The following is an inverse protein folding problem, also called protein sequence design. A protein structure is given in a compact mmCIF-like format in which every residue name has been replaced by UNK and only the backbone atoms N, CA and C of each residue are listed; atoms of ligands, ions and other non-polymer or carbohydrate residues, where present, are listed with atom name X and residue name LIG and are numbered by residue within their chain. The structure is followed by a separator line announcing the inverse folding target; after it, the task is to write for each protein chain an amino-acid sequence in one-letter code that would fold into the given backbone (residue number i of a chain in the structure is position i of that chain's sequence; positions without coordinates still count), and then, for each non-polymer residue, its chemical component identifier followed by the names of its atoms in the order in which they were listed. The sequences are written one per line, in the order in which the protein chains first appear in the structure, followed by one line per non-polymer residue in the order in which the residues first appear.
data_IF_515984693354
#
_entry.id   IF_515984693354
#
_cell.length_a   1.000
_cell.length_b   1.000
_cell.length_c   1.000
_cell.angle_alpha   90.00
_cell.angle_beta   90.00
_cell.angle_gamma   90.00
#
_symmetry.space_group_name_H-M   'P 1'
#
loop_
_entity.id
_entity.type
_entity.pdbx_description
1 polymer ?
#
# COMPACT_ATOMS: atom_id res chain seq x y z
N UNK A 1 -33.99 -62.24 -41.56
CA UNK A 1 -34.37 -64.23 -41.20
C UNK A 1 -33.59 -64.60 -40.18
N UNK A 2 -33.57 -64.72 -39.39
CA UNK A 2 -34.68 -65.24 -38.49
C UNK A 2 -34.10 -65.09 -36.78
N UNK A 3 -35.16 -64.45 -36.10
CA UNK A 3 -36.40 -65.38 -35.04
C UNK A 3 -35.75 -66.18 -34.24
N UNK A 4 -35.61 -66.27 -32.69
CA UNK A 4 -36.43 -67.21 -31.89
C UNK A 4 -35.91 -66.69 -30.49
N UNK A 5 -36.90 -66.09 -29.56
CA UNK A 5 -37.96 -65.74 -28.94
C UNK A 5 -37.58 -66.82 -27.75
N UNK A 6 -38.07 -66.75 -26.53
CA UNK A 6 -38.67 -67.25 -25.29
C UNK A 6 -37.21 -67.60 -24.26
N UNK A 7 -37.33 -67.43 -23.34
CA UNK A 7 -38.33 -67.92 -22.13
C UNK A 7 -38.74 -67.78 -20.81
N UNK A 8 -39.44 -67.19 -20.22
CA UNK A 8 -39.22 -66.68 -18.64
C UNK A 8 -39.06 -67.67 -17.67
N UNK A 9 -38.60 -67.13 -16.81
CA UNK A 9 -38.58 -68.51 -15.50
C UNK A 9 -38.88 -67.23 -13.94
N UNK A 10 -40.40 -66.72 -13.98
CA UNK A 10 -40.31 -66.51 -12.31
C UNK A 10 -39.97 -67.85 -10.95
N UNK A 11 -39.33 -67.10 -10.33
CA UNK A 11 -39.57 -67.59 -8.97
C UNK A 11 -39.49 -66.63 -8.13
N UNK A 12 -39.93 -66.64 -7.40
CA UNK A 12 -40.45 -65.81 -5.92
C UNK A 12 -39.48 -66.38 -4.65
N UNK A 13 -38.72 -65.41 -3.96
CA UNK A 13 -38.17 -65.51 -2.74
C UNK A 13 -38.09 -64.78 -2.06
N UNK A 14 -38.59 -64.72 -0.84
CA UNK A 14 -38.87 -63.84 0.56
C UNK A 14 -37.77 -62.56 0.90
N UNK A 15 -38.56 -61.78 1.51
CA UNK A 15 -37.92 -60.17 1.79
C UNK A 15 -37.14 -60.66 2.88
N UNK A 16 -35.91 -60.10 3.10
CA UNK A 16 -35.30 -59.64 4.31
C UNK A 16 -34.60 -58.54 4.20
N UNK A 17 -35.43 -57.47 4.73
CA UNK A 17 -34.89 -55.98 4.78
C UNK A 17 -33.61 -55.83 5.71
N UNK A 18 -32.77 -55.95 5.21
CA UNK A 18 -31.59 -55.00 6.05
C UNK A 18 -31.96 -53.36 6.30
N UNK A 19 -32.31 -52.72 7.58
CA UNK A 19 -31.85 -51.55 8.42
C UNK A 19 -30.30 -50.68 7.37
N UNK A 20 -30.71 -50.39 6.57
CA UNK A 20 -29.85 -48.82 6.22
C UNK A 20 -29.58 -48.00 7.16
N UNK A 21 -28.22 -48.46 8.16
CA UNK A 21 -27.78 -47.38 9.47
C UNK A 21 -27.61 -45.99 7.88
N UNK A 22 -28.54 -45.27 8.08
CA UNK A 22 -27.81 -43.66 7.50
C UNK A 22 -26.38 -43.27 8.31
N UNK A 23 -25.88 -43.38 8.16
CA UNK A 23 -24.81 -42.30 8.42
C UNK A 23 -24.91 -41.11 7.87
N UNK A 24 -24.81 -39.96 8.36
CA UNK A 24 -24.80 -38.68 8.07
C UNK A 24 -23.19 -38.58 7.45
N UNK A 25 -23.42 -38.34 6.31
CA UNK A 25 -22.08 -38.02 5.67
C UNK A 25 -21.77 -36.19 5.99
N UNK A 26 -20.87 -36.32 7.05
CA UNK A 26 -20.14 -35.14 7.13
C UNK A 26 -19.77 -34.81 5.57
N UNK A 27 -20.58 -33.65 4.89
CA UNK A 27 -19.46 -33.44 3.45
C UNK A 27 -18.70 -32.52 4.23
N UNK A 28 -17.20 -32.12 3.97
CA UNK A 28 -16.62 -31.74 3.99
C UNK A 28 -16.51 -30.58 3.12
N UNK A 29 -16.87 -29.65 3.48
CA UNK A 29 -17.09 -28.23 3.13
C UNK A 29 -15.92 -27.77 2.71
N UNK A 30 -14.64 -28.20 1.28
CA UNK A 30 -13.98 -27.45 1.26
C UNK A 30 -14.13 -26.15 1.07
N UNK A 31 -14.31 -25.15 1.72
CA UNK A 31 -14.36 -23.77 1.68
C UNK A 31 -13.17 -23.49 0.52
N UNK A 32 -13.48 -23.28 -0.61
CA UNK A 32 -12.70 -22.78 -1.85
C UNK A 32 -12.21 -21.67 -0.79
N UNK A 33 -11.08 -20.97 -0.67
CA UNK A 33 -10.23 -20.29 -0.45
C UNK A 33 -10.47 -18.95 -1.61
N UNK A 34 -11.49 -18.44 -0.81
CA UNK A 34 -12.47 -17.47 -1.44
C UNK A 34 -11.28 -15.97 -1.72
N UNK A 35 -10.49 -15.62 -2.75
CA UNK A 35 -9.57 -14.98 -2.87
C UNK A 35 -10.10 -13.73 -2.46
N UNK A 36 -9.42 -13.42 -1.04
CA UNK A 36 -9.69 -12.28 0.10
C UNK A 36 -9.38 -10.85 -0.71
N UNK A 37 -10.63 -10.86 -1.32
CA UNK A 37 -10.33 -8.80 -1.13
C UNK A 37 -9.67 -8.15 -0.16
N UNK A 38 -8.36 -7.37 -0.55
CA UNK A 38 -7.56 -6.71 0.35
C UNK A 38 -8.57 -5.99 0.99
N UNK A 39 -9.24 -6.36 2.42
CA UNK A 39 -10.12 -5.71 3.39
C UNK A 39 -9.37 -4.76 4.40
N UNK A 40 -9.72 -3.95 4.84
CA UNK A 40 -9.93 -3.75 5.97
C UNK A 40 -9.44 -4.29 7.26
N UNK A 41 -8.62 -4.83 7.86
CA UNK A 41 -8.66 -5.52 9.19
C UNK A 41 -8.52 -4.45 10.48
N UNK A 42 -9.69 -4.57 11.84
CA UNK A 42 -9.59 -3.76 12.51
C UNK A 42 -9.43 -4.69 13.84
N UNK A 43 -9.24 -4.54 15.22
CA UNK A 43 -9.07 -4.75 16.36
C UNK A 43 -9.57 -3.70 17.42
N UNK A 44 -10.08 -4.28 18.17
CA UNK A 44 -10.71 -3.11 19.35
C UNK A 44 -9.06 -3.28 20.16
N UNK A 45 -9.27 -1.59 20.58
CA UNK A 45 -7.80 -1.02 20.89
C UNK A 45 -7.94 0.02 22.19
N UNK A 46 -8.85 -0.17 22.47
CA UNK A 46 -9.14 0.73 23.99
C UNK A 46 -10.40 1.22 24.07
N UNK A 47 -11.15 1.09 25.12
CA UNK A 47 -11.90 2.02 25.58
C UNK A 47 -11.12 3.70 26.58
N UNK A 48 -11.70 4.91 25.83
CA UNK A 48 -11.64 6.03 26.41
C UNK A 48 -12.94 6.51 27.66
N UNK A 49 -12.55 6.97 28.96
CA UNK A 49 -13.53 7.13 29.62
C UNK A 49 -13.17 8.78 29.81
N UNK A 50 -14.34 9.53 29.78
CA UNK A 50 -14.16 10.84 30.69
C UNK A 50 -14.62 10.88 31.98
N UNK A 51 -14.47 12.32 32.76
CA UNK A 51 -14.84 12.67 33.83
C UNK A 51 -16.31 12.38 34.54
N UNK A 52 -17.42 12.79 33.21
CA UNK A 52 -18.73 13.01 33.90
C UNK A 52 -19.24 11.55 32.87
N UNK A 53 -18.73 10.63 32.54
CA UNK A 53 -19.52 9.15 32.12
C UNK A 53 -19.31 9.24 30.52
N UNK A 54 -18.90 10.14 29.82
CA UNK A 54 -18.54 9.97 28.36
C UNK A 54 -17.47 8.65 28.21
N UNK A 55 -17.73 8.07 27.18
CA UNK A 55 -17.34 6.79 26.90
C UNK A 55 -16.69 7.13 25.30
N UNK A 56 -15.49 6.81 24.55
CA UNK A 56 -15.24 6.55 23.10
C UNK A 56 -14.50 5.01 23.17
N UNK A 57 -14.84 4.18 22.55
CA UNK A 57 -14.33 2.82 21.60
C UNK A 57 -13.79 2.98 20.94
N UNK A 58 -12.43 2.98 20.63
CA UNK A 58 -11.52 2.88 19.54
C UNK A 58 -10.82 1.52 19.45
N UNK A 59 -11.01 1.59 17.85
CA UNK A 59 -10.45 0.13 17.09
C UNK A 59 -9.20 1.05 16.29
N UNK A 60 -8.32 0.36 16.15
CA UNK A 60 -7.16 0.48 15.15
C UNK A 60 -7.38 -0.23 13.78
N UNK A 61 -7.50 -0.19 12.75
CA UNK A 61 -7.27 -0.50 11.90
C UNK A 61 -6.84 -0.48 10.96
N UNK A 62 -6.42 -1.54 9.81
CA UNK A 62 -5.20 -1.27 9.17
C UNK A 62 -5.89 -1.89 7.61
N UNK A 63 -5.25 -1.08 6.61
CA UNK A 63 -5.99 -1.70 5.10
C UNK A 63 -4.32 -1.88 4.26
N UNK A 64 -4.54 -3.19 3.72
CA UNK A 64 -3.09 -3.91 2.98
C UNK A 64 -3.45 -3.00 1.56
N UNK A 65 -3.90 -1.75 1.54
CA UNK A 65 -3.70 -1.25 -0.02
C UNK A 65 -2.15 -1.60 -0.51
N UNK A 66 -1.76 -2.51 -1.17
CA UNK A 66 -0.68 -2.52 -1.70
C UNK A 66 -0.26 -1.01 -2.70
N UNK A 67 1.06 -1.04 -2.24
CA UNK A 67 1.99 -1.41 -1.43
C UNK A 67 2.29 -0.87 -0.11
N UNK A 68 1.30 -0.08 -0.07
CA UNK A 68 0.92 0.42 1.67
C UNK A 68 -0.22 0.22 2.68
N UNK A 69 0.21 0.40 3.42
CA UNK A 69 -0.66 -0.08 5.44
C UNK A 69 -1.13 1.22 5.32
N UNK A 70 -2.01 1.40 5.23
CA UNK A 70 -3.00 2.41 5.41
C UNK A 70 -3.86 2.29 6.92
N UNK A 71 -3.28 3.13 8.28
CA UNK A 71 -3.89 2.84 9.36
C UNK A 71 -4.71 3.99 9.29
N UNK A 72 -6.41 3.66 10.37
CA UNK A 72 -7.11 4.57 10.78
C UNK A 72 -7.56 4.35 12.09
N UNK A 73 -7.83 4.85 13.07
CA UNK A 73 -8.60 4.73 14.32
C UNK A 73 -10.12 5.38 14.72
N UNK A 74 -10.66 4.10 13.68
CA UNK A 74 -12.66 4.61 14.16
C UNK A 74 -13.01 4.76 15.34
N UNK A 75 -13.86 5.46 15.84
CA UNK A 75 -13.98 5.08 17.02
C UNK A 75 -15.80 5.75 17.17
N UNK A 76 -16.14 4.38 18.01
CA UNK A 76 -17.77 5.23 18.67
C UNK A 76 -17.54 5.31 19.72
N UNK A 77 -18.66 6.25 20.29
CA UNK A 77 -18.43 7.11 21.49
C UNK A 77 -20.17 7.76 21.99
N UNK A 78 -20.08 7.71 23.02
CA UNK A 78 -21.10 7.92 24.09
C UNK A 78 -21.23 9.24 24.82
N UNK A 79 -21.60 10.24 24.83
CA UNK A 79 -22.04 11.16 26.12
C UNK A 79 -22.60 10.78 27.14
N UNK A 80 -23.01 11.80 28.26
CA UNK A 80 -23.62 11.87 29.20
C UNK A 80 -25.02 12.02 28.71
N UNK A 81 -25.85 12.01 27.70
CA UNK A 81 -26.65 11.80 27.39
C UNK A 81 -27.13 10.67 26.60
N UNK A 82 -27.85 10.18 27.08
CA UNK A 82 -27.97 8.68 26.11
C UNK A 82 -29.07 8.65 25.27
N UNK A 83 -29.94 10.06 25.23
CA UNK A 83 -30.55 9.85 23.87
C UNK A 83 -30.02 10.96 22.83
N UNK A 84 -28.91 11.35 22.55
CA UNK A 84 -28.04 11.84 22.02
C UNK A 84 -26.78 10.53 21.05
N UNK A 85 -27.48 10.38 19.39
CA UNK A 85 -26.48 9.71 18.65
C UNK A 85 -24.95 11.06 18.23
N UNK A 86 -24.15 10.84 18.67
CA UNK A 86 -22.70 10.89 18.84
C UNK A 86 -22.45 10.36 17.29
N UNK A 87 -21.65 11.26 16.12
CA UNK A 87 -20.47 11.08 14.98
C UNK A 87 -19.42 11.38 15.99
N UNK A 88 -18.15 10.50 16.29
CA UNK A 88 -16.92 10.50 16.56
C UNK A 88 -15.99 10.73 15.54
N UNK A 89 -15.09 11.56 15.60
CA UNK A 89 -13.68 11.73 14.79
C UNK A 89 -12.69 11.69 15.70
N UNK A 90 -11.58 11.10 14.83
CA UNK A 90 -10.39 10.86 15.87
C UNK A 90 -9.13 11.55 14.84
N UNK A 91 -8.35 11.97 15.56
CA UNK A 91 -7.10 12.64 15.50
C UNK A 91 -5.92 12.14 16.50
N UNK A 92 -4.70 12.15 15.85
CA UNK A 92 -3.76 12.21 16.87
C UNK A 92 -2.19 11.22 16.45
N UNK A 93 -1.24 10.67 16.43
CA UNK A 93 -0.10 9.68 16.26
C UNK A 93 -0.47 8.44 16.07
N UNK A 94 0.33 7.39 15.63
CA UNK A 94 0.49 6.51 15.98
C UNK A 94 1.97 6.29 15.52
N UNK A 95 2.02 4.58 16.16
CA UNK A 95 3.32 3.89 15.92
C UNK A 95 3.06 2.76 15.73
N UNK A 96 3.96 2.26 14.79
CA UNK A 96 3.78 0.51 13.94
C UNK A 96 4.66 0.14 14.71
N UNK A 97 5.06 -1.33 15.18
CA UNK A 97 5.78 -1.96 15.58
C UNK A 97 5.66 -3.71 14.26
N UNK A 98 6.85 -4.07 14.01
CA UNK A 98 6.54 -5.94 13.78
C UNK A 98 7.97 -6.37 14.33
N UNK A 99 7.93 -7.67 15.01
CA UNK A 99 8.76 -8.46 15.79
C UNK A 99 9.31 -7.33 16.41
N UNK A 100 9.15 -6.62 17.30
CA UNK A 100 9.92 -5.74 18.40
C UNK A 100 10.60 -4.29 17.93
N UNK A 101 10.56 -4.34 16.70
CA UNK A 101 11.13 -3.43 15.74
C UNK A 101 9.97 -2.22 15.27
N UNK A 102 10.50 -0.98 15.48
CA UNK A 102 9.52 -0.01 15.37
C UNK A 102 9.75 0.37 13.37
N UNK A 103 9.00 0.35 12.77
CA UNK A 103 8.54 0.06 11.74
C UNK A 103 8.62 1.79 11.44
N UNK A 104 7.52 2.18 12.01
CA UNK A 104 7.38 4.11 11.69
C UNK A 104 6.42 4.57 12.66
N UNK A 105 6.33 5.68 12.11
CA UNK A 105 5.45 6.64 13.12
C UNK A 105 5.00 7.82 12.19
N UNK A 106 3.75 8.23 12.22
CA UNK A 106 2.96 9.27 11.97
C UNK A 106 1.54 9.80 12.23
N UNK A 107 1.06 10.97 11.54
CA UNK A 107 -0.17 11.40 12.34
C UNK A 107 -0.91 10.35 11.18
N UNK A 108 -2.67 10.52 12.45
CA UNK A 108 -4.04 9.88 12.24
C UNK A 108 -5.25 10.58 11.12
N UNK A 109 -5.41 9.77 10.62
CA UNK A 109 -5.45 8.78 9.65
C UNK A 109 -3.38 8.97 8.86
N UNK A 110 -3.03 8.36 8.63
CA UNK A 110 -2.05 7.69 8.11
C UNK A 110 -1.67 6.93 6.96
N UNK A 111 -0.43 6.46 6.59
CA UNK A 111 0.40 5.31 5.65
C UNK A 111 1.60 5.46 5.83
N UNK A 112 2.28 4.29 5.67
CA UNK A 112 3.68 3.88 5.20
C UNK A 112 3.63 2.57 4.49
N UNK A 113 4.92 2.06 4.04
CA UNK A 113 5.00 0.68 3.35
C UNK A 113 4.60 -0.40 4.06
N UNK A 114 4.18 -1.46 3.28
CA UNK A 114 3.60 -2.41 4.09
C UNK A 114 5.07 -3.56 4.31
N UNK A 115 4.99 -3.96 5.08
CA UNK A 115 6.54 -4.97 5.13
C UNK A 115 6.35 -6.15 5.01
N UNK A 116 5.45 -6.31 4.76
CA UNK A 116 4.37 -8.07 4.25
C UNK A 116 3.99 -8.58 5.16
N UNK A 117 3.51 -10.11 5.03
CA UNK A 117 2.95 -10.99 6.23
C UNK A 117 3.57 -11.15 7.34
N UNK A 118 2.46 -10.99 8.75
CA UNK A 118 2.67 -11.07 9.77
C UNK A 118 2.39 -10.20 11.11
N UNK A 119 2.64 -10.19 12.37
CA UNK A 119 1.94 -9.47 12.96
C UNK A 119 2.15 -8.11 13.40
N UNK A 120 1.49 -6.96 13.29
CA UNK A 120 1.35 -5.62 13.17
C UNK A 120 1.07 -5.76 14.85
N UNK A 121 2.40 -4.66 15.70
CA UNK A 121 1.76 -3.94 16.62
C UNK A 121 1.27 -2.80 16.66
N UNK A 122 0.13 -1.95 16.59
CA UNK A 122 -0.11 -0.71 16.71
C UNK A 122 -0.64 0.08 18.09
N UNK A 123 0.51 1.31 17.98
CA UNK A 123 -0.03 1.62 19.12
C UNK A 123 -0.40 3.36 18.89
N UNK A 124 -1.25 3.72 19.31
CA UNK A 124 -1.43 5.65 18.97
C UNK A 124 -2.25 5.96 19.88
N UNK A 125 -1.49 7.46 20.28
CA UNK A 125 -2.25 8.52 21.09
C UNK A 125 -3.50 9.08 20.13
N UNK A 126 -4.39 9.50 20.87
CA UNK A 126 -5.74 9.50 20.04
C UNK A 126 -6.59 10.65 21.07
N UNK A 127 -6.83 11.52 19.91
CA UNK A 127 -8.10 12.66 20.66
C UNK A 127 -9.26 11.88 19.76
N UNK A 128 -10.48 11.81 20.57
CA UNK A 128 -11.31 11.60 19.70
C UNK A 128 -12.97 12.81 20.18
N UNK A 129 -13.56 13.21 19.16
CA UNK A 129 -14.23 14.15 19.10
C UNK A 129 -15.53 14.03 18.53
N UNK A 130 -16.80 14.51 19.33
CA UNK A 130 -18.31 14.02 18.67
C UNK A 130 -18.38 15.37 18.19
N UNK A 131 -19.79 14.89 17.24
CA UNK A 131 -20.30 15.92 16.51
C UNK A 131 -22.07 15.33 17.13
N UNK A 132 -22.92 16.04 17.52
CA UNK A 132 -22.88 17.44 18.29
C UNK A 132 -21.78 17.39 19.31
N UNK A 133 -21.23 18.26 19.69
CA UNK A 133 -20.08 18.49 20.94
C UNK A 133 -20.88 18.17 21.84
N UNK A 134 -20.05 16.93 23.30
CA UNK A 134 -20.06 16.10 23.82
C UNK A 134 -19.59 15.07 24.32
N UNK A 135 -18.40 14.89 24.01
CA UNK A 135 -16.90 13.77 23.72
C UNK A 135 -15.35 14.74 23.71
N UNK A 136 -15.03 14.76 24.17
CA UNK A 136 -13.48 15.42 23.47
C UNK A 136 -13.02 14.46 24.77
N UNK A 137 -12.17 12.87 24.48
CA UNK A 137 -11.67 12.25 25.06
C UNK A 137 -9.82 12.01 24.58
N UNK A 138 -8.85 11.93 25.43
CA UNK A 138 -7.63 11.83 25.08
C UNK A 138 -6.91 10.68 25.41
N UNK A 139 -6.14 9.71 24.75
CA UNK A 139 -5.79 8.51 25.73
C UNK A 139 -4.78 7.76 24.42
N UNK A 140 -4.36 6.55 24.96
CA UNK A 140 -3.05 5.60 24.07
C UNK A 140 -4.21 4.21 23.76
N UNK A 141 -4.09 3.58 22.92
CA UNK A 141 -5.00 2.62 22.51
C UNK A 141 -3.99 2.28 21.76
N UNK A 142 -4.03 0.29 21.88
CA UNK A 142 -2.96 -0.33 21.15
C UNK A 142 -4.14 -1.12 20.85
N UNK A 143 -3.46 -2.35 19.41
CA UNK A 143 -3.89 -3.27 19.13
C UNK A 143 -2.74 -4.27 18.05
N UNK A 144 -3.17 -5.62 18.67
CA UNK A 144 -2.53 -6.24 17.22
C UNK A 144 -3.16 -7.24 15.86
N UNK A 145 -2.64 -6.22 14.98
CA UNK A 145 -3.52 -6.97 13.81
C UNK A 145 -2.32 -8.22 13.05
N UNK A 146 -3.05 -9.40 12.91
CA UNK A 146 -2.40 -10.36 11.97
C UNK A 146 -2.78 -10.25 10.30
N UNK A 147 -1.74 -9.73 9.56
CA UNK A 147 -1.79 -9.57 8.41
C UNK A 147 -1.23 -10.53 7.61
N UNK A 148 -2.58 -10.76 6.64
CA UNK A 148 -1.68 -12.28 5.56
C UNK A 148 -1.19 -11.87 4.26
N UNK A 149 -1.64 -10.73 3.52
CA UNK A 149 -1.49 -10.48 2.28
C UNK A 149 -0.37 -10.51 2.13
N UNK A 150 0.52 -11.25 0.89
CA UNK A 150 2.03 -10.95 0.64
C UNK A 150 2.11 -9.48 0.30
N UNK A 151 3.70 -9.17 0.49
CA UNK A 151 3.87 -7.79 -0.27
C UNK A 151 4.14 -7.77 -1.17
N UNK A 152 3.62 -6.26 -1.66
CA UNK A 152 3.96 -6.70 -3.58
C UNK A 152 5.18 -6.88 -4.07
N UNK A 153 5.36 -7.57 -4.72
CA UNK A 153 6.41 -7.42 -5.58
C UNK A 153 6.57 -6.35 -6.70
N UNK A 154 7.94 -5.10 -6.74
CA UNK A 154 8.34 -4.71 -7.07
C UNK A 154 7.98 -4.90 -8.91
N UNK A 155 7.56 -4.51 -9.54
CA UNK A 155 7.66 -5.03 -11.04
C UNK A 155 8.70 -4.77 -12.07
N UNK A 156 8.86 -3.20 -10.98
CA UNK A 156 9.96 -2.37 -12.07
C UNK A 156 10.84 -2.16 -11.20
N UNK A 157 12.28 -2.16 -11.88
CA UNK A 157 13.47 -1.60 -11.25
C UNK A 157 14.08 -0.39 -11.77
N UNK A 158 14.88 0.55 -10.89
CA UNK A 158 15.75 2.01 -11.49
C UNK A 158 16.81 1.64 -10.99
N UNK A 159 17.95 1.81 -11.99
CA UNK A 159 19.59 1.42 -11.67
C UNK A 159 20.28 2.88 -12.32
N UNK A 160 21.26 3.27 -11.70
CA UNK A 160 21.74 4.44 -12.59
C UNK A 160 23.55 3.37 -12.54
N UNK A 161 24.13 3.84 -13.16
CA UNK A 161 25.39 3.85 -13.76
C UNK A 161 26.51 4.39 -12.83
N UNK A 162 25.98 5.43 -12.39
CA UNK A 162 27.29 6.28 -11.26
C UNK A 162 26.05 6.77 -10.41
N UNK A 163 26.98 6.64 -8.99
CA UNK A 163 26.12 7.16 -7.61
C UNK A 163 26.96 8.12 -7.11
N UNK A 164 27.71 8.83 -7.32
CA UNK A 164 28.87 9.86 -6.63
C UNK A 164 28.80 11.11 -7.67
N UNK A 165 28.76 12.39 -7.03
CA UNK A 165 28.91 13.28 -7.62
C UNK A 165 29.71 14.40 -6.77
N UNK A 166 30.31 15.19 -7.36
CA UNK A 166 31.45 16.10 -6.80
C UNK A 166 31.06 17.45 -6.77
N UNK A 167 31.35 18.23 -6.23
CA UNK A 167 31.31 20.11 -5.95
C UNK A 167 31.86 20.20 -7.36
N UNK A 168 31.09 21.96 -7.69
CA UNK A 168 31.83 22.68 -8.80
C UNK A 168 31.79 21.56 -9.93
N UNK A 169 31.23 20.53 -10.13
CA UNK A 169 30.97 19.79 -11.12
C UNK A 169 30.16 19.59 -11.95
N UNK A 170 30.05 19.00 -13.28
CA UNK A 170 29.17 18.55 -14.70
C UNK A 170 29.66 17.03 -14.31
N UNK A 171 28.45 16.17 -14.12
CA UNK A 171 28.22 14.61 -14.20
C UNK A 171 26.83 13.86 -14.90
N UNK A 172 27.94 13.33 -16.04
CA UNK A 172 26.26 12.87 -16.92
C UNK A 172 26.11 11.28 -16.48
N UNK A 173 25.09 10.55 -15.87
CA UNK A 173 24.46 9.54 -15.20
C UNK A 173 23.56 8.95 -16.24
N UNK A 174 23.33 7.58 -16.35
CA UNK A 174 22.55 6.79 -17.06
C UNK A 174 21.88 6.27 -16.37
N UNK A 175 19.99 6.73 -16.32
CA UNK A 175 19.52 5.38 -15.48
C UNK A 175 18.71 4.76 -16.34
N UNK A 176 18.65 3.31 -15.39
CA UNK A 176 18.38 2.39 -16.56
C UNK A 176 17.00 2.19 -15.48
N UNK A 177 16.07 2.08 -16.47
CA UNK A 177 14.70 1.51 -16.31
C UNK A 177 14.27 0.18 -16.91
N UNK A 178 13.91 -1.09 -15.83
CA UNK A 178 13.37 -1.79 -16.11
C UNK A 178 12.73 -2.63 -15.45
N UNK A 179 11.21 -3.39 -16.42
CA UNK A 179 10.44 -3.88 -16.18
C UNK A 179 10.27 -5.43 -16.24
N UNK A 180 10.43 -6.14 -15.05
CA UNK A 180 11.00 -7.31 -14.94
C UNK A 180 9.57 -8.52 -15.05
N UNK A 181 8.44 -8.33 -14.93
CA UNK A 181 7.51 -8.99 -15.28
C UNK A 181 6.19 -8.44 -16.25
N UNK A 182 5.33 -9.29 -16.84
CA UNK A 182 3.97 -8.47 -17.45
C UNK A 182 2.84 -8.08 -16.70
N UNK A 183 3.20 -8.23 -15.30
CA UNK A 183 2.19 -7.25 -14.53
C UNK A 183 2.07 -5.81 -14.51
N UNK A 184 1.00 -4.97 -14.78
CA UNK A 184 0.79 -3.77 -14.76
C UNK A 184 1.38 -3.48 -16.14
N UNK A 185 1.21 -1.96 -16.55
CA UNK A 185 1.17 -1.67 -18.07
C UNK A 185 2.35 -1.09 -18.24
N UNK A 186 3.14 -0.84 -19.41
CA UNK A 186 4.27 -0.25 -19.78
C UNK A 186 4.69 1.37 -19.33
N UNK A 187 4.07 1.49 -18.23
CA UNK A 187 4.17 3.04 -18.29
C UNK A 187 4.74 3.30 -17.06
N UNK A 188 5.69 3.84 -17.19
CA UNK A 188 6.50 4.36 -15.74
C UNK A 188 7.16 6.05 -15.33
N UNK A 189 7.07 6.35 -14.66
CA UNK A 189 7.34 7.94 -14.58
C UNK A 189 8.73 8.02 -13.40
N UNK A 190 9.88 8.55 -13.82
CA UNK A 190 11.20 8.36 -13.28
C UNK A 190 11.38 9.84 -12.86
N UNK A 191 11.14 10.45 -11.56
CA UNK A 191 11.54 11.59 -11.10
C UNK A 191 12.87 12.11 -9.82
N UNK A 192 13.65 12.77 -10.20
CA UNK A 192 14.39 13.06 -9.84
C UNK A 192 14.30 14.76 -8.97
N UNK A 193 14.74 14.68 -7.79
CA UNK A 193 15.31 15.66 -6.80
C UNK A 193 16.21 16.28 -5.98
N UNK A 194 17.52 16.97 -6.14
CA UNK A 194 18.23 17.66 -5.02
C UNK A 194 17.69 18.62 -4.30
N UNK A 195 18.34 18.88 -3.57
CA UNK A 195 18.56 20.11 -2.14
C UNK A 195 18.13 21.56 -3.21
N UNK A 196 17.30 22.24 -2.59
CA UNK A 196 17.03 23.68 -3.03
C UNK A 196 18.11 24.59 -2.45
N UNK A 197 18.46 25.22 -3.16
CA UNK A 197 19.13 26.69 -2.88
C UNK A 197 20.92 26.07 -2.81
N UNK A 198 21.27 24.92 -3.35
CA UNK A 198 22.70 24.33 -3.31
C UNK A 198 22.83 24.57 -4.32
N UNK A 199 22.47 25.18 -5.41
CA UNK A 199 22.89 25.69 -7.04
C UNK A 199 22.95 24.30 -7.66
N UNK A 200 22.17 23.07 -7.21
CA UNK A 200 21.94 22.05 -8.09
C UNK A 200 21.57 22.55 -9.49
N UNK A 201 21.53 21.69 -10.70
CA UNK A 201 20.80 21.71 -11.51
C UNK A 201 21.37 20.28 -12.03
N UNK A 202 19.66 19.73 -12.77
CA UNK A 202 19.12 18.30 -13.69
C UNK A 202 18.40 18.69 -14.80
N UNK A 203 19.16 18.09 -15.60
CA UNK A 203 18.62 18.55 -17.06
C UNK A 203 19.15 16.91 -17.91
N UNK A 204 18.11 17.01 -19.23
CA UNK A 204 18.19 16.05 -19.52
C UNK A 204 17.91 16.69 -21.12
N UNK A 205 18.42 16.26 -22.39
CA UNK A 205 18.27 16.13 -23.76
C UNK A 205 17.06 15.62 -24.05
N UNK A 206 16.99 14.18 -23.39
CA UNK A 206 15.43 13.06 -23.42
C UNK A 206 14.30 14.49 -23.92
N UNK A 207 13.16 13.77 -24.43
CA UNK A 207 11.94 14.51 -24.69
C UNK A 207 10.97 14.19 -23.94
N UNK A 208 11.54 13.08 -23.44
CA UNK A 208 10.56 12.87 -22.07
C UNK A 208 11.18 13.27 -21.46
N UNK A 209 11.88 13.95 -20.74
CA UNK A 209 12.18 14.69 -19.50
C UNK A 209 11.41 16.25 -19.93
N UNK A 210 11.08 16.56 -18.24
CA UNK A 210 11.18 17.75 -18.20
C UNK A 210 11.11 17.99 -17.05
N UNK A 211 11.86 19.65 -16.79
CA UNK A 211 11.86 20.10 -15.73
C UNK A 211 10.39 20.49 -15.07
N UNK A 212 10.24 20.28 -13.67
CA UNK A 212 9.12 20.56 -13.36
C UNK A 212 8.36 22.09 -13.11
N UNK A 213 7.16 22.56 -13.55
CA UNK A 213 6.91 23.70 -13.19
C UNK A 213 6.24 23.98 -11.64
N UNK A 214 6.72 24.95 -11.25
CA UNK A 214 6.43 25.76 -10.09
C UNK A 214 5.82 27.45 -10.02
N UNK A 215 4.82 27.37 -8.70
CA UNK A 215 4.48 28.47 -8.39
C UNK A 215 2.77 28.22 -9.35
N UNK A 216 2.29 29.46 -9.00
CA UNK A 216 0.64 29.22 -9.31
C UNK A 216 0.26 29.72 -10.51
N UNK A 217 -0.25 28.72 -11.23
CA UNK A 217 -1.12 28.69 -12.38
C UNK A 217 -1.38 30.17 -13.02
N UNK A 218 -0.70 30.63 -14.65
CA UNK A 218 0.13 30.45 -15.18
C UNK A 218 1.27 30.44 -15.22
N UNK A 219 2.14 29.47 -14.60
CA UNK A 219 3.82 29.73 -14.34
C UNK A 219 4.61 28.92 -15.40
N UNK A 220 5.31 30.08 -15.97
CA UNK A 220 6.68 29.64 -16.41
C UNK A 220 7.82 29.07 -16.05
N UNK A 221 8.30 29.06 -14.65
CA UNK A 221 9.29 29.06 -13.80
C UNK A 221 9.59 27.53 -13.86
N UNK A 222 10.50 27.13 -14.19
CA UNK A 222 11.13 25.48 -13.74
C UNK A 222 12.05 25.44 -12.70
N UNK A 223 11.91 24.40 -11.77
CA UNK A 223 12.62 23.49 -10.61
C UNK A 223 13.55 23.28 -11.63
N UNK A 224 15.27 23.74 -11.24
CA UNK A 224 16.45 23.70 -12.18
C UNK A 224 16.64 22.29 -11.04
N UNK A 225 16.48 22.23 -10.02
CA UNK A 225 16.85 20.83 -9.18
C UNK A 225 16.25 19.48 -9.13
N UNK A 226 14.86 19.70 -10.45
CA UNK A 226 14.54 18.79 -10.47
C UNK A 226 13.92 18.22 -11.81
N UNK A 227 13.87 16.93 -12.09
CA UNK A 227 13.50 16.64 -13.35
C UNK A 227 12.34 15.41 -13.14
N UNK A 228 11.54 15.33 -13.81
CA UNK A 228 10.31 13.94 -14.36
C UNK A 228 10.51 14.01 -15.64
N UNK A 229 10.51 12.40 -15.97
CA UNK A 229 10.33 11.35 -17.28
C UNK A 229 9.42 10.56 -17.01
N UNK A 230 8.66 10.81 -18.14
CA UNK A 230 7.42 9.83 -18.54
C UNK A 230 8.52 8.71 -19.31
N UNK A 231 8.53 7.56 -18.86
CA UNK A 231 8.66 6.63 -20.32
C UNK A 231 7.35 5.37 -20.39
N UNK A 232 7.09 5.28 -21.25
CA UNK A 232 5.88 4.79 -22.22
C UNK A 232 6.13 3.26 -23.01
N UNK A 233 5.53 2.42 -22.79
CA UNK A 233 5.60 1.22 -23.56
C UNK A 233 6.91 0.27 -23.28
N UNK A 234 7.21 0.67 -21.53
CA UNK A 234 8.19 -0.31 -21.42
C UNK A 234 7.81 -1.53 -21.59
N UNK A 235 8.44 -2.92 -22.11
CA UNK A 235 8.38 -4.37 -22.19
C UNK A 235 9.50 -5.15 -21.21
N UNK A 236 8.75 -6.29 -20.58
CA UNK A 236 9.68 -6.72 -20.09
C UNK A 236 10.83 -7.62 -20.54
N UNK A 237 11.65 -7.60 -19.99
CA UNK A 237 13.41 -7.46 -21.18
C UNK A 237 13.86 -6.48 -21.18
N UNK A 238 13.27 -5.70 -21.88
CA UNK A 238 13.59 -4.35 -22.67
C UNK A 238 13.73 -2.99 -21.69
N UNK A 239 15.12 -3.18 -21.03
CA UNK A 239 15.48 -1.97 -20.74
C UNK A 239 15.40 -0.33 -21.15
N UNK A 240 14.74 0.43 -20.64
CA UNK A 240 14.91 1.93 -21.06
C UNK A 240 16.11 2.51 -20.25
N UNK A 241 16.58 3.44 -21.79
CA UNK A 241 17.87 4.50 -20.45
C UNK A 241 17.27 5.95 -21.07
N UNK A 242 17.51 6.75 -19.67
CA UNK A 242 17.49 8.00 -19.46
C UNK A 242 18.57 8.79 -19.33
N UNK A 243 19.52 9.48 -19.63
CA UNK A 243 21.17 9.99 -19.55
C UNK A 243 20.42 11.66 -18.96
N UNK A 244 21.25 12.12 -18.15
CA UNK A 244 20.91 12.80 -17.30
C UNK A 244 22.15 13.42 -16.97
N UNK A 245 21.94 14.99 -17.29
CA UNK A 245 22.99 15.74 -16.61
C UNK A 245 23.03 16.34 -15.01
N UNK A 246 23.75 16.31 -14.35
CA UNK A 246 23.59 17.05 -13.25
C UNK A 246 24.95 17.83 -12.76
N UNK A 247 24.65 19.26 -12.83
CA UNK A 247 25.79 19.93 -12.27
C UNK A 247 25.18 20.15 -10.96
N UNK A 248 26.90 20.16 -10.20
CA UNK A 248 26.43 20.35 -8.55
C UNK A 248 27.56 21.79 -8.75
N UNK A 249 26.65 22.89 -7.64
CA UNK A 249 27.40 23.94 -7.68
C UNK A 249 28.68 23.99 -6.91
N UNK A 250 28.77 24.91 -5.99
CA UNK A 250 30.01 24.76 -4.64
C UNK A 250 29.36 24.48 -3.76
N UNK A 251 28.03 24.00 -3.19
CA UNK A 251 27.55 23.25 -1.74
C UNK A 251 26.93 21.95 -2.48
N UNK A 252 27.47 21.17 -1.91
CA UNK A 252 27.38 19.66 -2.29
C UNK A 252 25.76 19.29 -1.66
N UNK A 253 25.01 19.00 -2.51
CA UNK A 253 23.72 18.34 -2.71
C UNK A 253 23.37 16.83 -3.30
N UNK A 254 22.56 16.26 -2.25
CA UNK A 254 22.34 14.62 -2.85
C UNK A 254 20.94 14.73 -3.75
N UNK A 255 21.37 13.80 -4.57
CA UNK A 255 19.86 13.57 -5.46
C UNK A 255 19.76 12.60 -5.55
N UNK A 256 17.64 12.44 -4.83
CA UNK A 256 17.09 11.48 -4.55
C UNK A 256 15.63 11.00 -6.25
N UNK A 257 16.18 9.67 -6.52
CA UNK A 257 15.26 9.36 -7.46
C UNK A 257 13.97 8.40 -7.23
N UNK A 258 12.93 8.51 -7.40
CA UNK A 258 12.02 7.95 -7.25
C UNK A 258 11.32 7.23 -8.68
N UNK A 259 10.84 5.96 -8.49
CA UNK A 259 10.39 5.46 -9.96
C UNK A 259 8.47 5.36 -9.73
N UNK A 260 8.13 5.76 -10.29
CA UNK A 260 6.70 6.00 -9.98
C UNK A 260 5.80 4.54 -11.31
N UNK A 261 4.86 3.92 -11.51
CA UNK A 261 4.58 2.67 -12.61
C UNK A 261 3.14 2.43 -11.35
N UNK A 262 2.33 1.74 -12.62
CA UNK A 262 1.13 1.51 -12.37
C UNK A 262 0.84 -0.15 -12.44
N UNK A 263 0.53 -0.36 -10.94
CA UNK A 263 -0.10 -1.95 -10.88
C UNK A 263 -1.03 -2.80 -10.83
N UNK A 264 -1.80 -3.42 -11.71
CA UNK A 264 -3.10 -3.48 -12.42
C UNK A 264 -4.32 -4.41 -11.36
N UNK A 265 -3.68 -4.48 -10.37
CA UNK A 265 -4.43 -5.12 -9.15
C UNK A 265 -4.51 -3.96 -8.10
N UNK A 266 -4.12 -2.50 -8.19
CA UNK A 266 -4.30 -1.84 -7.15
C UNK A 266 -5.51 -0.95 -8.30
N UNK A 267 -6.91 -0.74 -7.81
CA UNK A 267 -7.50 -0.21 -8.48
C UNK A 267 -7.61 1.19 -8.18
N UNK A 268 -6.12 1.80 -7.65
CA UNK A 268 -5.51 2.87 -7.77
C UNK A 268 -4.46 3.15 -8.92
N UNK A 269 -4.53 4.09 -9.63
CA UNK A 269 -3.47 4.63 -10.14
C UNK A 269 -2.75 5.50 -8.75
N UNK A 270 -1.20 4.61 -8.63
CA UNK A 270 -0.54 5.84 -7.63
C UNK A 270 -0.97 6.31 -6.60
N UNK A 271 -1.97 5.90 -5.72
CA UNK A 271 -1.96 6.53 -4.54
C UNK A 271 -0.44 6.69 -3.47
N UNK A 272 0.59 7.24 -4.08
CA UNK A 272 1.87 7.84 -3.63
C UNK A 272 2.78 6.61 -3.20
N UNK A 273 3.05 5.56 -3.78
CA UNK A 273 3.80 4.46 -3.43
C UNK A 273 5.22 4.86 -4.73
N UNK A 274 5.79 5.56 -4.76
CA UNK A 274 7.40 5.57 -5.60
C UNK A 274 7.93 4.35 -4.99
N UNK A 275 8.58 3.32 -6.15
CA UNK A 275 9.73 2.46 -5.66
C UNK A 275 11.04 4.11 -5.61
N UNK A 276 11.41 3.44 -4.09
CA UNK A 276 12.53 4.05 -3.88
C UNK A 276 13.75 4.03 -5.14
N UNK A 277 14.09 4.73 -6.14
CA UNK A 277 15.47 4.66 -6.94
C UNK A 277 16.49 5.01 -6.07
N UNK A 278 17.60 4.84 -7.02
CA UNK A 278 19.22 5.31 -6.40
C UNK A 278 19.43 6.48 -5.74
N UNK A 279 20.38 6.82 -4.88
CA UNK A 279 20.37 7.95 -4.52
C UNK A 279 21.85 8.46 -5.22
N UNK A 280 21.87 9.56 -5.44
CA UNK A 280 23.47 10.09 -6.23
C UNK A 280 23.61 10.95 -4.65
N UNK A 281 25.58 10.67 -3.87
CA UNK A 281 25.98 11.47 -3.46
C UNK A 281 26.90 12.46 -3.69
N UNK A 282 26.92 13.42 -3.34
CA UNK A 282 27.87 14.41 -3.03
C UNK A 282 29.40 14.37 -2.66
N UNK A 283 30.90 14.24 -3.04
CA UNK A 283 32.13 14.45 -1.95
C UNK A 283 32.34 15.75 -2.27
#
# INVERSE_FOLDING_TARGET
MPTRSTTLRTLAGAALLPMALVTPACGQFTAAAAAETPGTLCAAAGTLHGAHGEQAQVSLCADTGSPRLNITAPASCQGTDTKVRYVCRTEGTWTVRRAGKTLGTGALPGSRLYAGPGAYEISATVRVKSAPAGVDLKGSVRATLSMTAPMAKATHVVSVDKSELRANSTTTVTYTIRRDSDEGDGNARLGMIGEEGKGLQIRSADSRCVNPLVGRYPSKTRLAHALDCTVTELQPGHPEQIKVRITVGAKCSTVVSKLGYWIPQGQSMYTGAMLEGPKLTCH
#
